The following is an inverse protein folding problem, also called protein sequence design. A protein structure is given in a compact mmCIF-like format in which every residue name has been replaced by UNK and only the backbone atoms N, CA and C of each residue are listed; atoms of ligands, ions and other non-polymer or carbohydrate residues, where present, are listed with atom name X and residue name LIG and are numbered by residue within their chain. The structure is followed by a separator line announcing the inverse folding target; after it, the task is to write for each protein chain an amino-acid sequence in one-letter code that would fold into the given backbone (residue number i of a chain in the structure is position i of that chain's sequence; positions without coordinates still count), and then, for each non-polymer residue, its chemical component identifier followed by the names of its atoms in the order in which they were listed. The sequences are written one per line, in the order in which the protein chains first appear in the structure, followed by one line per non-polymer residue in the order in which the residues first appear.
data_IF_416731514717
#
_entry.id   IF_416731514717
#
_cell.length_a   1.000
_cell.length_b   1.000
_cell.length_c   1.000
_cell.angle_alpha   90.00
_cell.angle_beta   90.00
_cell.angle_gamma   90.00
#
_symmetry.space_group_name_H-M   'P 1'
#
loop_
_entity.id
_entity.type
_entity.pdbx_description
1 polymer ?
#
# COMPACT_ATOMS: atom_id res chain seq x y z
N UNK A 1 -7.92 -14.18 -4.59
CA UNK A 1 -8.85 -13.09 -4.21
C UNK A 1 -8.14 -11.53 -4.31
N UNK A 2 -7.45 -10.98 -4.38
CA UNK A 2 -6.59 -10.08 -3.79
C UNK A 2 -6.44 -8.87 -5.29
N UNK A 3 -6.90 -8.97 -6.40
CA UNK A 3 -6.58 -8.04 -7.08
C UNK A 3 -8.21 -7.15 -7.49
N UNK A 4 -8.66 -7.38 -7.01
CA UNK A 4 -9.95 -6.31 -7.04
C UNK A 4 -10.23 -5.13 -6.24
N UNK A 5 -9.34 -5.31 -4.82
CA UNK A 5 -9.13 -4.46 -3.49
C UNK A 5 -8.16 -4.07 -4.15
N UNK A 6 -7.11 -4.42 -4.72
CA UNK A 6 -5.80 -3.24 -4.85
C UNK A 6 -5.99 -2.64 -6.18
N UNK A 7 -6.80 -3.16 -6.84
CA UNK A 7 -7.22 -2.22 -8.15
C UNK A 7 -8.00 -0.88 -7.43
N UNK A 8 -8.71 -0.91 -7.05
CA UNK A 8 -9.35 0.09 -6.51
C UNK A 8 -8.41 1.42 -5.46
N UNK A 9 -7.56 0.80 -4.82
CA UNK A 9 -6.69 1.36 -4.28
C UNK A 9 -5.87 2.15 -5.20
N UNK A 10 -5.60 1.62 -5.84
CA UNK A 10 -4.87 2.09 -6.76
C UNK A 10 -5.55 3.34 -7.78
N UNK A 11 -6.72 3.15 -8.25
CA UNK A 11 -7.52 3.92 -8.71
C UNK A 11 -7.68 5.70 -7.74
N UNK A 12 -8.08 5.19 -6.28
CA UNK A 12 -7.88 6.13 -4.99
C UNK A 12 -6.59 6.75 -5.02
N UNK A 13 -5.37 6.09 -5.69
CA UNK A 13 -3.82 7.24 -5.41
C UNK A 13 -4.03 7.86 -6.73
N UNK A 14 -4.18 7.26 -7.89
CA UNK A 14 -4.34 8.02 -9.49
C UNK A 14 -5.30 9.58 -9.31
N UNK A 15 -6.28 9.29 -8.46
CA UNK A 15 -7.58 10.38 -8.20
C UNK A 15 -6.48 11.72 -6.94
N UNK A 16 -6.36 11.24 -6.35
CA UNK A 16 -5.00 11.78 -5.38
C UNK A 16 -4.31 12.54 -5.88
N UNK A 17 -3.51 11.90 -6.29
CA UNK A 17 -2.17 12.58 -7.44
C UNK A 17 -3.14 13.75 -8.08
N UNK A 18 -3.93 13.55 -9.03
CA UNK A 18 -4.98 14.37 -9.69
C UNK A 18 -5.02 15.39 -9.00
N UNK A 19 -5.85 15.47 -7.75
CA UNK A 19 -6.15 16.51 -6.92
C UNK A 19 -5.01 17.10 -6.44
N UNK A 20 -3.76 17.16 -6.40
CA UNK A 20 -2.48 17.67 -6.29
C UNK A 20 -2.86 17.81 -4.39
N UNK A 21 -2.97 16.34 -4.19
CA UNK A 21 -3.32 16.25 -2.66
C UNK A 21 -1.51 15.87 -2.26
N UNK A 22 -1.08 15.26 -1.33
CA UNK A 22 0.82 15.41 -0.47
C UNK A 22 0.68 13.97 -1.19
N UNK A 23 0.77 13.46 -2.28
CA UNK A 23 0.27 12.28 -2.92
C UNK A 23 2.22 11.87 -4.26
N UNK A 24 2.88 11.64 -3.74
CA UNK A 24 4.23 12.03 -4.82
C UNK A 24 3.47 10.55 -5.88
N UNK A 25 4.14 11.88 -7.22
CA UNK A 25 3.27 11.47 -8.50
C UNK A 25 3.70 9.93 -9.01
N UNK A 26 4.74 9.70 -8.22
CA UNK A 26 5.08 7.70 -8.74
C UNK A 26 4.71 7.22 -7.70
N UNK A 27 3.61 7.64 -6.44
CA UNK A 27 3.09 6.55 -6.20
C UNK A 27 2.40 5.57 -6.59
N UNK A 28 1.59 5.51 -7.43
CA UNK A 28 0.57 4.10 -8.32
C UNK A 28 1.32 3.29 -8.80
N UNK A 29 2.91 3.25 -8.25
CA UNK A 29 3.70 2.30 -9.48
C UNK A 29 3.19 0.89 -9.09
N UNK A 30 3.38 -0.15 -9.37
CA UNK A 30 3.25 -2.05 -8.82
C UNK A 30 4.26 -1.83 -7.55
N UNK A 31 5.01 -1.35 -7.65
CA UNK A 31 6.14 -1.65 -6.48
C UNK A 31 5.26 -0.83 -5.61
N UNK A 32 5.34 -0.09 -5.03
CA UNK A 32 4.59 0.87 -4.22
C UNK A 32 2.82 -0.50 -3.82
N UNK A 33 2.44 -0.69 -4.68
CA UNK A 33 0.73 -1.04 -4.51
C UNK A 33 0.80 -2.54 -4.45
N UNK A 34 2.02 -3.32 -4.60
CA UNK A 34 2.13 -4.44 -4.83
C UNK A 34 2.78 -5.14 -3.15
N UNK A 35 3.81 -3.45 -2.21
CA UNK A 35 4.22 -3.71 -1.05
C UNK A 35 3.65 -4.54 -0.18
N UNK A 36 1.84 -4.30 0.31
CA UNK A 36 1.10 -4.87 1.08
C UNK A 36 0.73 -6.19 0.94
N UNK A 37 0.13 -6.82 -0.59
CA UNK A 37 -0.03 -8.00 -0.55
C UNK A 37 1.67 -9.05 -0.52
N UNK A 38 2.80 -8.61 -1.13
CA UNK A 38 3.96 -9.67 -0.73
C UNK A 38 3.77 -9.60 0.34
N UNK A 39 4.28 -8.75 1.47
CA UNK A 39 4.30 -8.66 2.88
C UNK A 39 3.50 -9.90 3.44
N UNK A 40 2.59 -9.59 3.22
CA UNK A 40 1.10 -10.15 4.06
C UNK A 40 1.27 -11.64 3.12
N UNK A 41 1.74 -12.10 2.02
CA UNK A 41 2.25 -13.23 1.38
C UNK A 41 3.30 -14.10 1.81
N UNK A 42 4.37 -13.12 2.40
CA UNK A 42 5.28 -13.59 3.50
C UNK A 42 5.28 -13.79 4.45
N UNK A 43 4.44 -13.08 5.06
CA UNK A 43 4.27 -13.32 6.64
C UNK A 43 3.55 -14.93 6.53
N UNK A 44 2.62 -15.04 5.69
CA UNK A 44 2.16 -16.50 5.52
C UNK A 44 2.57 -17.67 5.20
N UNK A 45 3.50 -17.16 4.17
CA UNK A 45 4.27 -18.46 3.78
C UNK A 45 5.34 -18.97 5.17
N UNK A 46 6.35 -17.87 5.38
CA UNK A 46 7.58 -18.08 6.34
C UNK A 46 6.97 -17.74 7.71
N UNK A 47 6.26 -16.82 8.68
CA UNK A 47 5.72 -16.82 9.05
C UNK A 47 4.83 -18.26 9.95
N UNK A 48 4.20 -18.81 8.93
CA UNK A 48 2.63 -19.64 8.90
C UNK A 48 1.80 -18.74 9.69
N UNK A 49 1.51 -17.66 10.00
CA UNK A 49 0.73 -16.72 10.86
C UNK A 49 0.09 -16.25 9.61
N UNK A 50 -1.12 -15.88 10.07
CA UNK A 50 -2.36 -15.18 9.63
C UNK A 50 -1.79 -13.37 10.03
N UNK A 51 -2.19 -12.72 9.40
CA UNK A 51 -1.92 -11.27 9.23
C UNK A 51 -3.54 -10.52 10.05
N UNK A 52 -3.29 -10.30 11.23
CA UNK A 52 -4.47 -10.04 12.10
C UNK A 52 -4.69 -8.65 11.14
N UNK A 53 -5.55 -7.80 11.40
CA UNK A 53 -6.49 -6.60 10.98
C UNK A 53 -5.20 -5.74 11.55
N UNK A 54 -4.86 -5.24 12.81
CA UNK A 54 -4.02 -4.72 13.81
C UNK A 54 -2.41 -4.58 12.84
N UNK A 55 -1.99 -6.35 12.53
CA UNK A 55 -0.93 -5.62 11.85
C UNK A 55 -0.98 -5.08 10.20
N UNK A 56 -2.19 -5.81 9.99
CA UNK A 56 -2.37 -4.56 8.55
C UNK A 56 -2.92 -3.71 8.50
N UNK A 57 -3.26 -2.78 9.79
CA UNK A 57 -3.55 -1.12 9.73
C UNK A 57 -1.82 -0.48 10.04
N UNK A 58 -1.07 -1.19 10.89
CA UNK A 58 -0.10 -1.10 11.27
C UNK A 58 1.22 -0.83 9.94
N UNK A 59 0.98 -1.89 9.24
CA UNK A 59 1.70 -2.05 7.57
C UNK A 59 1.00 -0.87 7.00
N UNK A 60 0.00 -0.36 7.08
CA UNK A 60 -0.49 0.90 6.03
C UNK A 60 -0.08 2.33 6.22
N UNK A 61 -0.02 2.03 7.86
CA UNK A 61 0.20 3.53 8.27
C UNK A 61 2.34 4.15 8.34
N UNK A 62 2.55 2.32 8.74
CA UNK A 62 4.15 2.64 8.54
C UNK A 62 4.93 2.06 7.14
N UNK A 63 4.36 1.71 6.38
CA UNK A 63 4.95 1.26 4.96
C UNK A 63 4.25 1.87 3.83
N UNK A 64 2.75 2.18 3.55
CA UNK A 64 1.98 2.52 2.67
C UNK A 64 1.89 4.24 2.60
N UNK A 65 1.51 4.59 3.42
CA UNK A 65 1.46 5.88 4.25
C UNK A 65 2.73 6.31 3.70
N UNK A 66 3.75 6.47 4.12
CA UNK A 66 5.40 6.71 4.11
C UNK A 66 5.92 7.04 2.70
N UNK A 67 5.45 6.00 1.91
CA UNK A 67 5.61 5.73 0.48
C UNK A 67 4.71 6.58 -0.45
N UNK A 68 3.41 6.98 0.21
CA UNK A 68 2.81 7.49 -0.87
C UNK A 68 2.81 9.51 -0.51
N UNK A 69 3.45 9.63 0.82
CA UNK A 69 3.77 11.06 0.44
C UNK A 69 5.09 11.94 0.02
N UNK A 70 5.34 12.85 -0.28
CA UNK A 70 6.49 13.36 -1.17
C UNK A 70 8.08 13.40 -0.30
N UNK A 71 8.64 13.10 -1.08
CA UNK A 71 10.10 12.94 -0.33
C UNK A 71 10.24 14.25 0.70
N UNK A 72 10.23 14.26 1.96
CA UNK A 72 10.71 15.43 2.55
C UNK A 72 10.71 16.92 1.87
N UNK A 73 9.72 17.82 2.61
CA UNK A 73 10.28 19.17 2.65
C UNK A 73 10.78 19.37 4.31
#
# INVERSE_FOLDING_TARGET
MVEPTFKLLGEILVHGIERGEEVRPDAANCYVMDAVPVMMMYRSKMCASECSGRELEEMIDQLVLPLLRPYGV
#
